data_IF_346897464239
#
_entry.id   IF_346897464239
#
_cell.length_a   1.000
_cell.length_b   1.000
_cell.length_c   1.000
_cell.angle_alpha   90.00
_cell.angle_beta   90.00
_cell.angle_gamma   90.00
#
_symmetry.space_group_name_H-M   'P 1'
#
loop_
_entity.id
_entity.type
_entity.pdbx_description
1 polymer ?
#
# COMPACT_ATOMS: atom_id res chain seq x y z
N UNK A 1 1.43 9.69 6.48
CA UNK A 1 0.46 9.78 5.31
C UNK A 1 -0.56 8.73 5.08
N UNK A 2 -2.01 9.08 4.78
CA UNK A 2 -2.90 7.91 4.40
C UNK A 2 -2.98 7.20 2.71
N UNK A 3 -2.53 6.30 2.65
CA UNK A 3 -2.78 5.82 1.32
C UNK A 3 -3.53 4.57 0.76
N UNK A 4 -4.38 4.79 -0.05
CA UNK A 4 -4.89 4.22 -0.49
C UNK A 4 -4.70 3.39 -1.89
N UNK A 5 -4.74 1.62 -1.65
CA UNK A 5 -5.02 1.16 -2.95
C UNK A 5 -5.56 0.22 -3.67
N UNK A 6 -6.14 0.78 -4.79
CA UNK A 6 -7.13 0.26 -5.39
C UNK A 6 -7.08 -1.32 -6.59
N UNK A 7 -7.66 -2.10 -6.59
CA UNK A 7 -7.15 -3.48 -7.21
C UNK A 7 -6.17 -4.12 -6.15
N UNK A 8 -6.58 -4.03 -4.99
CA UNK A 8 -5.45 -4.53 -3.78
C UNK A 8 -5.24 -6.33 -3.83
N UNK A 9 -6.39 -6.80 -3.81
CA UNK A 9 -6.09 -8.34 -4.63
C UNK A 9 -5.41 -8.57 -5.77
N UNK A 10 -5.30 -7.77 -6.55
CA UNK A 10 -4.40 -8.26 -8.09
C UNK A 10 -3.05 -8.30 -7.92
N UNK A 11 -2.63 -9.17 -8.94
CA UNK A 11 -0.73 -9.85 -8.83
C UNK A 11 -0.27 -8.57 -7.90
N UNK A 12 -0.31 -7.09 -8.58
CA UNK A 12 0.45 -5.62 -8.38
C UNK A 12 0.10 -5.43 -7.24
N UNK A 13 -1.43 -5.58 -6.58
CA UNK A 13 -1.61 -4.61 -5.56
C UNK A 13 -1.52 -5.21 -4.25
N UNK A 14 -1.48 -6.78 -4.23
CA UNK A 14 -0.34 -7.37 -3.39
C UNK A 14 0.58 -7.20 -3.24
N UNK A 15 1.52 -7.35 -3.83
CA UNK A 15 2.91 -7.33 -4.03
C UNK A 15 3.43 -6.06 -3.49
N UNK A 16 2.73 -4.80 -4.08
CA UNK A 16 2.96 -3.46 -3.32
C UNK A 16 2.37 -2.85 -2.19
N UNK A 17 1.29 -3.92 -1.60
CA UNK A 17 1.00 -3.69 0.00
C UNK A 17 1.84 -4.15 0.65
N UNK A 18 2.35 -5.50 0.12
CA UNK A 18 3.49 -6.33 1.38
C UNK A 18 4.98 -5.53 1.21
N UNK A 19 5.46 -4.92 -0.16
CA UNK A 19 6.34 -3.97 -0.25
C UNK A 19 6.29 -2.60 0.57
N UNK A 20 5.27 -2.01 0.96
CA UNK A 20 4.92 -0.94 1.67
C UNK A 20 4.70 -1.67 3.00
N UNK A 21 4.11 -2.72 3.15
CA UNK A 21 4.42 -2.91 4.14
C UNK A 21 5.57 -3.62 5.52
N UNK A 22 6.51 -4.00 4.42
CA UNK A 22 7.97 -4.10 4.59
C UNK A 22 8.81 -2.47 4.45
N UNK A 23 8.47 -1.72 4.00
CA UNK A 23 9.24 -0.59 3.85
C UNK A 23 7.80 0.51 3.91
N UNK A 24 7.51 1.03 5.02
CA UNK A 24 6.15 1.74 5.44
C UNK A 24 6.73 3.34 5.38
N UNK A 25 7.21 3.80 4.15
CA UNK A 25 6.88 5.04 3.39
C UNK A 25 7.38 5.63 1.92
N UNK A 26 6.89 6.03 1.67
CA UNK A 26 6.84 7.19 -0.01
C UNK A 26 8.00 7.83 0.10
N UNK A 27 8.97 8.17 -0.60
CA UNK A 27 10.58 8.71 0.02
C UNK A 27 10.51 8.84 1.13
N UNK A 28 10.82 10.50 1.80
CA UNK A 28 10.93 10.73 3.14
C UNK A 28 9.74 10.49 3.76
N UNK A 29 8.70 10.13 2.93
CA UNK A 29 7.04 10.52 4.02
C UNK A 29 7.00 9.09 4.34
N UNK A 30 6.43 9.43 5.81
CA UNK A 30 6.47 7.49 6.52
C UNK A 30 4.72 7.79 6.12
N UNK A 31 4.08 6.38 5.80
CA UNK A 31 2.98 5.50 5.45
C UNK A 31 2.22 5.55 7.19
N UNK A 32 1.68 5.91 7.52
CA UNK A 32 0.35 6.02 8.95
C UNK A 32 -0.08 4.85 9.04
N UNK A 33 -1.42 4.74 7.38
CA UNK A 33 -2.26 3.97 7.29
C UNK A 33 -2.47 3.57 5.74
N UNK A 34 -2.36 2.27 5.23
CA UNK A 34 -3.07 1.64 3.94
C UNK A 34 -4.43 1.25 4.19
N UNK A 35 -5.39 1.79 2.93
CA UNK A 35 -6.54 1.14 2.98
C UNK A 35 -6.69 0.41 1.55
N UNK A 36 -6.89 -0.94 1.46
CA UNK A 36 -6.53 -2.14 0.31
C UNK A 36 -8.13 -2.06 0.58
N UNK A 37 -8.27 -1.75 -0.86
CA UNK A 37 -9.76 -2.39 -2.07
C UNK A 37 -9.92 -2.93 -3.33
N UNK A 38 -10.76 -3.65 -3.20
CA UNK A 38 -11.01 -4.02 -4.09
C UNK A 38 -12.58 -4.63 -4.63
N UNK A 39 -12.63 -4.76 -5.97
CA UNK A 39 -14.21 -4.52 -5.77
C UNK A 39 -14.82 -6.32 -5.83
#
# INVERSE_FOLDING_TARGET
MHVLILGAAGMIGRKLAEALARHPRIGARPIARLTLADV
#
